data_IF_089940770701
#
_entry.id   IF_089940770701
#
_cell.length_a   1.000
_cell.length_b   1.000
_cell.length_c   1.000
_cell.angle_alpha   90.00
_cell.angle_beta   90.00
_cell.angle_gamma   90.00
#
_symmetry.space_group_name_H-M   'P 1'
#
loop_
_entity.id
_entity.type
_entity.pdbx_description
1 polymer ?
#
# COMPACT_ATOMS: atom_id res chain seq x y z
N UNK A 1 -6.02 4.09 11.91
CA UNK A 1 -4.76 3.72 11.97
C UNK A 1 -4.09 3.54 10.53
N UNK A 2 -2.92 3.74 10.86
CA UNK A 2 -2.82 4.11 9.40
C UNK A 2 -1.61 2.70 8.67
N UNK A 3 -2.24 2.37 8.05
CA UNK A 3 -1.63 0.93 7.35
C UNK A 3 -0.88 1.51 6.37
N UNK A 4 0.86 1.21 7.16
CA UNK A 4 1.79 1.65 6.06
C UNK A 4 2.55 0.46 6.16
N UNK A 5 2.83 0.30 4.10
CA UNK A 5 3.64 -0.85 3.66
C UNK A 5 4.97 -0.42 4.16
N UNK A 6 6.10 -1.00 3.76
CA UNK A 6 7.62 -0.77 4.55
C UNK A 6 8.64 0.39 3.00
N UNK A 7 7.84 0.29 2.02
CA UNK A 7 7.75 1.75 1.39
C UNK A 7 7.70 2.62 1.61
N UNK A 8 6.91 3.15 2.45
CA UNK A 8 6.30 4.21 2.39
C UNK A 8 6.68 4.47 3.80
N UNK A 9 6.98 3.49 4.92
CA UNK A 9 7.82 3.87 5.96
C UNK A 9 9.14 4.42 5.61
N UNK A 10 10.03 3.82 4.98
CA UNK A 10 11.04 3.92 4.37
C UNK A 10 11.54 4.93 3.91
N UNK A 11 10.43 5.29 2.86
CA UNK A 11 10.63 6.67 2.11
C UNK A 11 10.66 8.00 3.39
N UNK A 12 9.25 7.71 4.17
CA UNK A 12 8.91 8.97 5.48
C UNK A 12 10.76 9.17 6.15
N UNK A 13 10.65 7.94 6.39
CA UNK A 13 12.26 8.39 7.74
C UNK A 13 13.66 9.01 6.77
N UNK A 14 13.42 9.08 5.46
CA UNK A 14 14.60 9.40 4.42
C UNK A 14 14.21 11.22 4.42
N UNK A 15 12.64 11.35 4.26
CA UNK A 15 12.41 12.63 4.26
C UNK A 15 12.47 13.45 5.18
N UNK A 16 12.53 12.67 6.21
CA UNK A 16 12.27 13.41 7.80
C UNK A 16 13.80 13.39 8.10
N UNK A 17 14.79 12.46 7.90
CA UNK A 17 16.27 13.14 7.48
C UNK A 17 16.26 14.10 7.05
N UNK A 18 16.23 13.90 6.02
CA UNK A 18 16.31 15.43 4.58
C UNK A 18 16.13 16.65 5.41
N UNK A 19 14.70 16.88 5.87
CA UNK A 19 13.87 18.13 5.93
C UNK A 19 14.56 18.88 7.78
N UNK A 20 15.09 17.50 8.68
CA UNK A 20 15.68 18.16 9.48
C UNK A 20 17.30 18.47 9.46
N UNK A 21 17.89 18.01 8.43
CA UNK A 21 18.87 18.59 7.87
C UNK A 21 18.80 20.17 7.09
N UNK A 22 17.54 20.79 6.96
CA UNK A 22 17.35 21.70 6.32
C UNK A 22 17.26 21.45 4.68
N UNK A 23 17.20 20.45 4.22
CA UNK A 23 16.90 20.13 2.71
C UNK A 23 15.99 19.40 2.31
N UNK A 24 15.23 20.70 2.43
CA UNK A 24 13.30 20.29 2.39
C UNK A 24 13.30 19.70 0.75
N UNK A 25 14.18 20.50 -0.30
CA UNK A 25 13.92 20.53 -1.69
C UNK A 25 13.97 18.59 -2.34
N UNK A 26 15.57 18.49 -1.51
CA UNK A 26 16.08 16.58 -1.78
C UNK A 26 14.83 16.07 -1.26
N UNK A 27 14.23 16.35 -0.23
CA UNK A 27 13.11 15.57 0.22
C UNK A 27 11.57 15.21 -1.06
N UNK A 28 11.33 16.37 -1.51
CA UNK A 28 10.28 16.43 -2.40
C UNK A 28 10.82 15.84 -3.56
N UNK A 29 12.32 16.00 -3.88
CA UNK A 29 12.93 15.24 -5.18
C UNK A 29 12.79 13.52 -5.49
N UNK A 30 13.40 13.50 -4.45
CA UNK A 30 12.59 11.72 -3.48
C UNK A 30 12.08 11.36 -3.29
N UNK A 31 10.97 12.13 -2.95
CA UNK A 31 9.27 11.54 -3.29
C UNK A 31 8.84 11.45 -4.54
N UNK A 32 9.37 12.54 -5.55
CA UNK A 32 8.99 12.24 -7.22
C UNK A 32 9.11 11.23 -7.47
N UNK A 33 10.86 11.09 -7.06
CA UNK A 33 11.57 9.77 -7.97
C UNK A 33 10.92 8.07 -7.06
N UNK A 34 11.10 7.95 -6.21
CA UNK A 34 9.65 6.79 -5.91
C UNK A 34 8.90 6.88 -5.89
N UNK A 35 7.92 7.99 -6.62
CA UNK A 35 6.50 7.41 -7.78
C UNK A 35 6.96 7.05 -8.60
N UNK A 36 7.70 7.67 -9.46
CA UNK A 36 8.48 7.53 -10.81
C UNK A 36 8.77 6.09 -10.65
N UNK A 37 9.60 5.45 -10.09
CA UNK A 37 9.65 4.07 -9.69
C UNK A 37 8.29 2.86 -9.57
N UNK A 38 7.50 3.68 -8.62
CA UNK A 38 6.40 3.03 -8.76
C UNK A 38 5.65 2.80 -10.07
N UNK A 39 5.34 3.90 -10.61
CA UNK A 39 5.01 3.83 -12.30
C UNK A 39 5.90 2.84 -12.90
N UNK A 40 6.61 3.18 -13.11
CA UNK A 40 7.72 1.63 -13.60
C UNK A 40 7.83 0.71 -13.73
N UNK A 41 7.15 -0.04 -12.64
CA UNK A 41 7.06 -1.19 -12.21
C UNK A 41 8.20 -1.30 -11.77
N UNK A 42 9.32 -0.70 -11.34
CA UNK A 42 10.58 -0.80 -11.03
C UNK A 42 10.79 -0.85 -9.31
N UNK A 43 9.75 -0.80 -8.52
CA UNK A 43 10.27 -1.23 -7.27
C UNK A 43 9.46 -2.79 -6.69
N UNK A 44 9.97 -3.49 -6.36
CA UNK A 44 10.34 -4.87 -5.66
C UNK A 44 8.82 -4.79 -4.85
N UNK A 45 7.91 -5.61 -4.95
CA UNK A 45 6.36 -5.57 -4.63
C UNK A 45 6.58 -6.30 -3.47
N UNK A 46 7.79 -7.08 -2.90
CA UNK A 46 7.81 -7.04 -1.62
C UNK A 46 7.53 -6.27 -0.49
N UNK A 47 8.18 -5.30 -0.83
CA UNK A 47 8.23 -3.59 -0.23
C UNK A 47 6.63 -2.99 -0.19
N UNK A 48 5.55 -3.48 -0.69
CA UNK A 48 4.37 -2.82 -1.14
C UNK A 48 3.36 -3.54 -0.61
N UNK A 49 4.21 -4.42 0.27
CA UNK A 49 2.69 -5.52 1.52
C UNK A 49 2.18 -4.57 2.17
N UNK A 50 0.63 -5.01 1.88
CA UNK A 50 0.16 -4.05 2.76
C UNK A 50 -0.62 -5.26 4.06
N UNK A 51 -0.39 -5.13 5.31
CA UNK A 51 -1.12 -5.96 6.30
C UNK A 51 -1.87 -5.46 7.31
N UNK A 52 -2.94 -6.27 7.49
CA UNK A 52 -4.08 -5.80 8.12
C UNK A 52 -4.64 -7.11 9.14
N UNK A 53 -4.52 -6.68 10.64
CA UNK A 53 -5.76 -8.11 11.24
C UNK A 53 -6.78 -8.42 10.99
N UNK A 54 -7.09 -9.63 10.74
CA UNK A 54 -8.68 -10.36 10.05
C UNK A 54 -9.18 -10.85 11.33
N UNK A 55 -10.16 -11.04 11.72
CA UNK A 55 -10.87 -11.70 12.55
C UNK A 55 -11.36 -12.83 11.47
N UNK A 56 -12.04 -14.05 12.20
CA UNK A 56 -12.75 -14.91 12.21
C UNK A 56 -13.21 -16.11 12.69
N UNK A 57 -14.06 -17.08 12.57
CA UNK A 57 -14.10 -17.66 13.33
C UNK A 57 -14.59 -19.51 12.64
N UNK A 58 -13.88 -20.34 13.37
CA UNK A 58 -14.10 -21.62 12.70
C UNK A 58 -15.55 -22.21 12.90
N UNK A 59 -16.20 -22.70 11.63
CA UNK A 59 -17.48 -22.98 12.12
C UNK A 59 -17.18 -24.73 11.75
N UNK A 60 -17.37 -25.26 13.16
CA UNK A 60 -17.28 -26.84 13.29
C UNK A 60 -18.36 -27.78 12.32
N UNK A 61 -19.59 -26.88 12.36
CA UNK A 61 -20.96 -27.69 11.48
C UNK A 61 -20.60 -27.58 10.23
N UNK A 62 -19.75 -26.35 9.48
CA UNK A 62 -19.68 -26.53 8.08
C UNK A 62 -18.25 -27.22 7.84
N UNK A 63 -17.36 -27.08 8.63
CA UNK A 63 -16.09 -27.18 8.19
C UNK A 63 -14.72 -26.30 7.80
N UNK A 64 -15.80 -24.99 7.94
CA UNK A 64 -15.15 -23.78 7.14
C UNK A 64 -15.05 -22.64 8.00
N UNK A 65 -14.02 -21.67 7.78
CA UNK A 65 -13.75 -20.17 8.15
C UNK A 65 -15.40 -19.33 8.04
N UNK A 66 -15.27 -18.72 8.90
CA UNK A 66 -17.29 -18.24 9.32
C UNK A 66 -15.68 -16.44 9.12
N UNK A 67 -16.37 -15.58 8.57
CA UNK A 67 -16.49 -13.94 8.28
C UNK A 67 -17.48 -13.48 8.28
N UNK A 68 -18.49 -13.56 8.72
CA UNK A 68 -19.63 -12.69 8.55
C UNK A 68 -19.38 -11.66 10.00
N UNK A 69 -18.73 -12.12 10.78
CA UNK A 69 -18.00 -10.36 11.90
C UNK A 69 -18.07 -9.48 10.68
N UNK A 70 -17.88 -9.19 9.29
CA UNK A 70 -17.39 -8.34 8.89
C UNK A 70 -18.90 -8.25 7.69
N UNK A 71 -19.50 -6.94 8.20
CA UNK A 71 -21.03 -6.29 7.02
C UNK A 71 -20.38 -6.73 5.45
N UNK A 72 -19.52 -6.54 4.82
CA UNK A 72 -18.84 -6.45 3.37
C UNK A 72 -17.88 -7.66 3.47
N UNK A 73 -17.58 -8.91 3.67
CA UNK A 73 -16.50 -9.81 3.65
C UNK A 73 -15.74 -10.02 1.84
N UNK A 74 -16.74 -9.74 1.36
CA UNK A 74 -15.94 -9.71 -0.25
C UNK A 74 -15.07 -8.62 -0.53
N UNK A 75 -16.04 -7.65 0.02
CA UNK A 75 -15.01 -6.19 -0.09
C UNK A 75 -14.03 -5.79 0.53
N UNK A 76 -13.64 -6.30 1.46
CA UNK A 76 -12.45 -6.13 2.23
C UNK A 76 -11.21 -6.62 1.59
N UNK A 77 -10.49 -6.26 1.36
CA UNK A 77 -9.27 -6.90 0.60
C UNK A 77 -8.72 -7.64 1.34
N UNK A 78 -8.47 -7.38 2.59
CA UNK A 78 -7.55 -8.22 3.99
C UNK A 78 -8.72 -9.52 3.98
N UNK A 79 -10.17 -9.72 3.93
CA UNK A 79 -10.67 -10.52 4.33
C UNK A 79 -10.23 -11.74 3.02
N UNK A 80 -10.59 -10.94 1.96
CA UNK A 80 -10.54 -11.81 0.69
C UNK A 80 -9.16 -12.34 0.45
N UNK A 81 -8.03 -11.92 1.24
CA UNK A 81 -6.59 -12.31 1.41
C UNK A 81 -6.15 -13.39 2.17
N UNK A 82 -6.97 -13.07 3.04
CA UNK A 82 -7.31 -14.01 4.46
C UNK A 82 -8.04 -15.47 3.57
N UNK A 83 -9.43 -15.35 2.87
CA UNK A 83 -9.75 -16.41 1.93
C UNK A 83 -9.00 -17.28 0.95
N UNK A 84 -8.09 -16.48 0.27
CA UNK A 84 -6.96 -16.92 -0.83
C UNK A 84 -5.73 -18.07 0.05
N UNK A 85 -5.30 -17.23 1.22
CA UNK A 85 -4.65 -18.05 1.66
C UNK A 85 -5.15 -19.21 2.24
N UNK A 86 -6.37 -19.41 2.94
CA UNK A 86 -6.92 -20.98 3.34
C UNK A 86 -6.69 -21.68 1.89
N UNK A 87 -7.60 -20.70 0.75
CA UNK A 87 -7.94 -21.71 -0.22
C UNK A 87 -6.33 -22.41 -0.81
N UNK A 88 -5.42 -21.65 -0.42
CA UNK A 88 -3.83 -22.07 -0.88
C UNK A 88 -3.00 -23.04 0.28
N UNK A 89 -4.22 -23.53 1.20
CA UNK A 89 -3.65 -24.25 2.39
C UNK A 89 -2.31 -23.90 3.63
N UNK A 90 -2.77 -22.41 3.26
CA UNK A 90 -1.52 -21.84 4.27
C UNK A 90 -2.45 -21.41 5.67
N UNK A 91 -1.61 -21.18 6.68
CA UNK A 91 -2.41 -21.69 8.02
C UNK A 91 -2.95 -20.28 8.28
N UNK A 92 -4.00 -20.18 8.86
CA UNK A 92 -4.83 -19.00 9.36
C UNK A 92 -5.55 -19.28 10.33
N UNK A 93 -4.45 -17.82 11.00
CA UNK A 93 -5.40 -17.76 12.90
C UNK A 93 -6.23 -16.86 13.24
N UNK A 94 -7.29 -16.85 13.61
CA UNK A 94 -8.19 -15.71 14.40
C UNK A 94 -7.43 -14.15 14.58
N UNK A 95 -7.34 -12.94 14.01
CA UNK A 95 -6.72 -12.18 14.54
C UNK A 95 -4.96 -11.82 14.08
N UNK A 96 -5.09 -12.74 13.66
CA UNK A 96 -3.10 -12.50 12.72
C UNK A 96 -3.11 -11.52 11.48
N UNK A 97 -1.94 -11.07 11.31
CA UNK A 97 -1.88 -10.31 10.09
C UNK A 97 -1.85 -11.00 9.16
N UNK A 98 -2.77 -10.61 8.24
CA UNK A 98 -2.81 -11.21 6.69
C UNK A 98 -2.26 -9.94 5.91
N UNK A 99 -1.25 -10.13 4.74
CA UNK A 99 -0.33 -9.12 3.75
C UNK A 99 -1.34 -9.35 2.69
N UNK A 100 -0.90 -8.32 2.01
CA UNK A 100 -1.78 -8.68 0.61
C UNK A 100 -1.13 -7.29 -0.63
N UNK A 101 -1.30 -7.21 -1.62
CA UNK A 101 -0.36 -6.17 -2.36
C UNK A 101 -2.17 -6.51 -3.33
N UNK A 102 -1.93 -5.30 -3.68
CA UNK A 102 -2.96 -4.59 -4.54
C UNK A 102 -2.32 -5.19 -6.24
N UNK A 103 -2.94 -5.92 -6.73
CA UNK A 103 -2.59 -6.18 -8.12
C UNK A 103 -3.45 -5.42 -9.64
N UNK A 104 -4.76 -5.21 -9.42
CA UNK A 104 -5.53 -4.02 -10.15
C UNK A 104 -6.56 -3.56 -9.41
N UNK A 105 -6.41 -2.22 -9.44
CA UNK A 105 -7.37 -1.07 -8.36
C UNK A 105 -8.76 -0.67 -9.55
N UNK A 106 -8.33 -0.66 -10.38
CA UNK A 106 -9.40 -0.57 -11.59
C UNK A 106 -10.34 -1.55 -11.94
N UNK A 107 -10.61 -2.33 -11.13
CA UNK A 107 -12.01 -3.58 -10.96
C UNK A 107 -12.58 -2.97 -9.51
N UNK A 108 -13.88 -3.40 -9.33
CA UNK A 108 -14.73 -3.13 -8.25
C UNK A 108 -15.07 -4.71 -8.02
N UNK A 109 -15.03 -4.67 -6.97
CA UNK A 109 -13.88 -4.81 -5.77
C UNK A 109 -12.43 -4.87 -6.06
N UNK A 110 -11.31 -4.43 -6.19
CA UNK A 110 -10.26 -4.35 -6.44
C UNK A 110 -9.11 -5.91 -6.54
N UNK A 111 -8.71 -5.75 -7.27
CA UNK A 111 -8.13 -7.04 -7.14
C UNK A 111 -6.71 -7.04 -5.95
N UNK A 112 -6.57 -8.30 -5.39
CA UNK A 112 -5.25 -8.48 -4.36
C UNK A 112 -4.95 -9.65 -4.95
N UNK A 113 -3.97 -10.00 -4.17
CA UNK A 113 -3.02 -10.96 -3.70
C UNK A 113 -2.58 -11.59 -2.71
N UNK A 114 -2.93 -12.37 -1.88
CA UNK A 114 -2.50 -12.64 -0.47
C UNK A 114 -0.49 -12.82 -0.54
N UNK A 115 0.11 -12.30 0.25
CA UNK A 115 1.03 -12.17 0.06
C UNK A 115 2.46 -12.10 1.51
N UNK A 116 2.55 -13.12 2.02
CA UNK A 116 3.89 -12.24 3.47
C UNK A 116 5.10 -13.29 2.33
N UNK A 117 6.15 -12.61 2.04
CA UNK A 117 7.17 -12.70 1.92
C UNK A 117 8.18 -14.07 2.68
N UNK A 118 7.83 -14.32 3.68
CA UNK A 118 8.19 -15.26 4.75
C UNK A 118 7.46 -16.34 4.68
N UNK A 119 6.62 -16.33 4.28
CA UNK A 119 5.82 -18.04 3.88
C UNK A 119 5.60 -18.97 2.67
N UNK A 120 6.24 -18.51 1.91
CA UNK A 120 5.81 -19.13 0.50
C UNK A 120 7.12 -19.25 -0.82
N UNK A 121 8.02 -18.46 -0.08
CA UNK A 121 9.21 -18.69 -1.16
C UNK A 121 9.11 -18.24 -2.47
N UNK A 122 7.92 -17.73 -3.04
CA UNK A 122 7.76 -17.50 -4.82
C UNK A 122 7.84 -16.35 -4.66
N UNK A 123 7.68 -16.13 -5.84
CA UNK A 123 8.15 -14.41 -6.57
C UNK A 123 7.06 -13.74 -6.08
N UNK A 124 6.76 -12.23 -5.39
CA UNK A 124 5.92 -11.97 -5.50
C UNK A 124 4.60 -11.31 -6.50
N UNK A 125 3.64 -11.45 -6.55
CA UNK A 125 2.86 -10.80 -7.76
C UNK A 125 3.09 -9.73 -8.53
N UNK A 126 2.61 -9.11 -9.78
CA UNK A 126 3.04 -8.00 -9.92
C UNK A 126 1.96 -6.91 -9.48
N UNK A 127 2.54 -5.60 -8.95
CA UNK A 127 1.29 -4.22 -8.26
C UNK A 127 0.87 -3.99 -9.44
N UNK A 128 -0.56 -3.62 -9.29
CA UNK A 128 -0.65 -1.54 -9.64
C UNK A 128 0.16 -1.00 -9.30
N UNK A 129 0.84 -0.24 -10.38
CA UNK A 129 1.46 0.60 -10.52
C UNK A 129 1.09 1.97 -10.09
N UNK A 130 -0.37 2.56 -10.61
CA UNK A 130 -0.97 3.63 -10.73
C UNK A 130 -1.60 3.93 -9.08
N UNK A 131 -2.58 2.64 -8.53
CA UNK A 131 -2.86 2.65 -7.14
C UNK A 131 -1.37 2.98 -6.38
N UNK A 132 -0.27 2.44 -6.40
CA UNK A 132 0.42 2.78 -5.78
C UNK A 132 1.19 3.67 -5.67
N UNK A 133 1.26 4.49 -7.09
CA UNK A 133 1.55 5.84 -7.11
C UNK A 133 0.95 6.85 -6.45
N UNK A 134 -0.75 6.85 -6.55
CA UNK A 134 -1.57 7.81 -5.90
C UNK A 134 -1.52 7.47 -3.94
N UNK A 135 -1.85 5.99 -4.14
CA UNK A 135 -1.20 5.69 -2.51
C UNK A 135 0.05 6.63 -1.90
N UNK A 136 0.89 6.30 -2.35
CA UNK A 136 2.14 7.19 -1.92
C UNK A 136 2.10 8.72 -1.98
N UNK A 137 1.47 9.61 -3.22
CA UNK A 137 1.23 10.62 -3.08
C UNK A 137 0.48 11.33 -2.55
N UNK A 138 -0.61 10.46 -1.89
CA UNK A 138 -1.43 10.85 -0.52
C UNK A 138 -0.87 10.88 0.13
N UNK A 139 -0.08 10.40 0.67
CA UNK A 139 0.74 9.69 2.23
C UNK A 139 1.81 10.96 2.46
N UNK A 140 2.49 10.93 1.27
CA UNK A 140 3.95 11.61 1.17
C UNK A 140 3.14 13.88 1.19
N UNK A 141 2.38 13.76 0.21
CA UNK A 141 1.73 14.74 0.02
C UNK A 141 1.53 15.80 1.13
N UNK A 142 1.07 14.91 2.11
CA UNK A 142 0.38 15.63 3.45
C UNK A 142 2.01 16.30 4.22
N UNK A 143 3.27 15.66 3.97
CA UNK A 143 4.73 16.11 4.26
C UNK A 143 5.06 17.22 3.21
N UNK A 144 5.38 17.03 2.09
CA UNK A 144 5.27 17.95 1.31
C UNK A 144 4.49 19.34 1.04
N UNK A 145 3.30 19.50 1.51
CA UNK A 145 2.37 20.65 1.21
C UNK A 145 2.63 21.59 1.98
N UNK A 146 3.70 21.37 3.20
CA UNK A 146 4.59 22.67 3.41
C UNK A 146 5.55 22.86 2.86
N UNK A 147 6.05 22.30 1.41
CA UNK A 147 6.76 22.74 1.11
C UNK A 147 6.33 23.43 -0.31
N UNK A 148 5.08 23.78 -0.47
CA UNK A 148 4.40 24.03 -1.80
C UNK A 148 4.10 23.08 -2.98
N UNK A 149 4.19 21.54 -2.24
CA UNK A 149 3.66 20.75 -3.19
C UNK A 149 2.79 19.43 -2.62
N UNK A 150 1.58 19.62 -3.29
CA UNK A 150 0.59 18.72 -2.83
C UNK A 150 1.23 17.30 -3.47
N UNK A 151 0.01 16.02 -2.89
CA UNK A 151 -0.41 15.12 -3.85
C UNK A 151 -0.35 15.03 -5.13
N UNK A 152 -1.18 15.57 -5.99
CA UNK A 152 -1.79 16.49 -7.42
C UNK A 152 -0.17 16.60 -8.10
N UNK A 153 0.37 17.64 -7.26
CA UNK A 153 1.81 18.03 -7.84
C UNK A 153 2.84 17.22 -8.45
N UNK A 154 2.63 16.26 -6.88
CA UNK A 154 3.61 15.01 -6.79
C UNK A 154 3.43 14.15 -8.00
N UNK A 155 2.01 13.89 -8.06
CA UNK A 155 1.97 13.01 -9.22
C UNK A 155 1.97 13.23 -10.39
N UNK A 156 2.09 14.69 -10.75
CA UNK A 156 2.13 15.36 -12.50
C UNK A 156 3.70 15.55 -12.26
N UNK A 157 4.81 15.63 -11.28
CA UNK A 157 5.75 15.67 -11.21
C UNK A 157 6.35 17.08 -10.97
N UNK A 158 5.28 18.64 -11.09
CA UNK A 158 5.54 19.49 -11.84
C UNK A 158 4.37 20.25 -10.85
N UNK A 159 5.34 21.62 -10.27
CA UNK A 159 3.95 22.36 -9.61
C UNK A 159 3.14 23.52 -10.33
N UNK A 160 1.85 23.44 -10.06
CA UNK A 160 0.95 24.54 -10.53
C UNK A 160 1.65 25.66 -10.55
N UNK A 161 1.90 26.62 -11.81
CA UNK A 161 2.14 27.83 -11.38
C UNK A 161 0.52 28.73 -11.01
N UNK A 162 1.32 29.09 -10.07
CA UNK A 162 -0.30 30.30 -10.35
C UNK A 162 -0.45 31.45 -11.41
N UNK A 163 -1.49 32.12 -11.56
CA UNK A 163 -1.59 32.65 -12.83
C UNK A 163 -0.99 33.83 -12.43
N UNK A 164 -0.60 34.83 -11.05
CA UNK A 164 -0.04 35.83 -10.69
C UNK A 164 1.56 35.70 -9.91
N UNK A 165 1.90 34.32 -10.12
CA UNK A 165 3.59 34.09 -10.07
C UNK A 165 4.04 34.25 -11.56
N UNK A 166 4.57 35.43 -11.22
CA UNK A 166 5.44 36.49 -12.84
C UNK A 166 6.43 36.00 -12.22
#
# INVERSE_FOLDING_TARGET
MCIRDRLLTDTMTEMFELILNGDAWSSVEMTKTVIDNLRAADVDASKLVISRSCKGKWDKRKGEWDFSVYKNENGLPYVRAAKERISRGLQFTPGMKVGYIVTDAGVSPMEVSAWLVEETGDKPPDYDPEYYAKRMATALGRITEAFGWDADELLRGTRQKLIFEF
#
